data_IF_525054206196
#
_entry.id   IF_525054206196
#
_cell.length_a   1.000
_cell.length_b   1.000
_cell.length_c   1.000
_cell.angle_alpha   90.00
_cell.angle_beta   90.00
_cell.angle_gamma   90.00
#
_symmetry.space_group_name_H-M   'P 1'
#
loop_
_entity.id
_entity.type
_entity.pdbx_description
1 polymer ?
#
# COMPACT_ATOMS: atom_id res chain seq x y z
N UNK A 1 3.33 -2.55 14.07
CA UNK A 1 4.48 -2.99 15.29
C UNK A 1 4.32 -4.24 15.52
N UNK A 2 3.66 -5.35 15.30
CA UNK A 2 3.68 -6.57 15.68
C UNK A 2 4.99 -7.16 15.00
N UNK A 3 4.45 -6.57 13.32
CA UNK A 3 5.45 -7.33 12.43
C UNK A 3 7.15 -6.90 12.79
N UNK A 4 7.11 -5.43 14.03
CA UNK A 4 8.70 -5.08 14.27
C UNK A 4 8.75 -6.29 15.33
N UNK A 5 7.82 -6.45 15.87
CA UNK A 5 8.31 -7.17 17.48
C UNK A 5 8.65 -8.55 16.69
N UNK A 6 8.11 -9.45 15.58
CA UNK A 6 8.50 -10.22 15.18
C UNK A 6 9.95 -11.08 14.24
N UNK A 7 10.34 -9.45 14.44
CA UNK A 7 11.68 -9.18 13.49
C UNK A 7 11.66 -9.24 12.69
N UNK A 8 10.26 -8.71 11.55
CA UNK A 8 9.99 -8.64 10.03
C UNK A 8 10.85 -7.73 9.60
N UNK A 9 11.02 -7.68 8.78
CA UNK A 9 11.74 -6.10 7.88
C UNK A 9 10.55 -5.41 7.50
N UNK A 10 10.08 -4.33 7.93
CA UNK A 10 8.84 -3.34 7.50
C UNK A 10 9.60 -2.32 6.51
N UNK A 11 8.45 -1.65 5.53
CA UNK A 11 8.63 -0.93 4.83
C UNK A 11 7.47 -0.12 4.48
N UNK A 12 7.79 1.31 4.03
CA UNK A 12 6.52 2.18 4.43
C UNK A 12 6.51 2.70 3.12
N UNK A 13 5.53 3.13 1.95
CA UNK A 13 6.07 4.16 0.66
C UNK A 13 5.89 4.95 0.58
N UNK A 14 6.71 5.35 -0.12
CA UNK A 14 7.42 7.13 -0.02
C UNK A 14 6.96 7.23 -1.50
N UNK A 15 5.93 8.63 -1.76
CA UNK A 15 5.28 8.66 -2.99
C UNK A 15 6.32 9.79 -3.19
N UNK A 16 6.20 10.00 -4.74
CA UNK A 16 6.21 11.13 -5.72
C UNK A 16 5.50 11.73 -6.45
N UNK A 17 5.34 12.55 -6.01
CA UNK A 17 4.03 13.72 -6.45
C UNK A 17 4.15 14.14 -7.76
N UNK A 18 5.63 14.43 -8.13
CA UNK A 18 5.64 14.74 -9.87
C UNK A 18 5.56 13.52 -10.69
N UNK A 19 5.79 12.34 -10.43
CA UNK A 19 5.79 11.15 -11.42
C UNK A 19 4.88 10.33 -11.45
N UNK A 20 4.09 10.45 -9.70
CA UNK A 20 2.88 9.20 -9.41
C UNK A 20 3.65 8.20 -9.19
N UNK A 21 5.00 8.25 -8.65
CA UNK A 21 5.78 6.96 -8.87
C UNK A 21 5.60 6.07 -7.16
N UNK A 22 6.19 5.61 -6.85
CA UNK A 22 6.10 5.04 -5.30
C UNK A 22 7.18 4.24 -5.17
N UNK A 23 7.87 4.48 -4.11
CA UNK A 23 9.04 3.56 -3.35
C UNK A 23 8.71 2.92 -2.05
N UNK A 24 9.45 2.17 -1.48
CA UNK A 24 9.24 1.31 -0.49
C UNK A 24 10.75 1.70 -0.08
N UNK A 25 10.38 2.32 1.56
CA UNK A 25 12.05 2.65 2.60
C UNK A 25 11.77 1.62 3.91
N UNK A 26 12.79 0.84 4.26
CA UNK A 26 12.52 0.04 5.66
C UNK A 26 12.59 1.56 6.61
N UNK A 27 11.28 1.20 7.51
CA UNK A 27 11.70 1.41 8.69
C UNK A 27 12.33 0.91 9.76
N UNK A 28 12.53 1.16 10.66
CA UNK A 28 13.26 0.04 12.43
C UNK A 28 12.00 0.49 13.68
N UNK A 29 11.28 1.65 13.46
CA UNK A 29 10.41 2.14 14.82
C UNK A 29 9.54 2.57 13.82
N UNK A 30 8.23 3.09 14.74
CA UNK A 30 7.09 3.87 14.43
C UNK A 30 7.70 5.47 14.30
N UNK A 31 8.71 5.65 14.78
CA UNK A 31 9.68 7.29 15.17
C UNK A 31 9.78 7.36 13.54
N UNK A 32 9.96 6.97 12.86
CA UNK A 32 10.67 6.52 11.84
C UNK A 32 9.64 7.15 10.43
N UNK A 33 8.56 7.73 11.12
CA UNK A 33 7.15 7.65 9.93
C UNK A 33 6.85 9.25 10.47
N UNK A 34 6.82 10.40 9.37
CA UNK A 34 6.27 11.68 9.51
C UNK A 34 5.21 11.73 8.85
N UNK A 35 4.15 13.11 8.55
CA UNK A 35 2.73 13.04 8.17
C UNK A 35 3.06 14.61 7.26
N UNK A 36 2.81 14.49 5.94
CA UNK A 36 3.45 15.44 4.67
C UNK A 36 1.88 16.76 5.29
N UNK A 37 2.52 17.24 4.37
CA UNK A 37 1.25 18.78 4.10
C UNK A 37 -0.21 18.25 3.40
N UNK A 38 -0.16 17.13 2.62
CA UNK A 38 -0.96 16.51 2.41
C UNK A 38 -1.62 15.56 3.08
N UNK A 39 -0.90 15.32 4.60
CA UNK A 39 -1.73 14.20 5.34
C UNK A 39 -1.62 12.68 5.03
N UNK A 40 -0.26 12.86 4.43
CA UNK A 40 0.10 11.26 4.11
C UNK A 40 1.36 11.09 4.67
N UNK A 41 1.36 9.50 5.48
CA UNK A 41 2.31 9.43 5.61
C UNK A 41 4.04 9.02 4.75
N UNK A 42 4.92 9.31 5.48
CA UNK A 42 6.08 8.83 4.42
C UNK A 42 7.09 8.60 5.70
N UNK A 43 8.37 7.42 5.22
CA UNK A 43 9.58 6.79 5.95
C UNK A 43 10.15 8.04 6.32
N UNK A 44 11.35 8.54 7.48
CA UNK A 44 11.94 9.53 7.63
C UNK A 44 13.38 8.74 8.20
N UNK A 45 13.13 7.57 8.47
CA UNK A 45 14.66 6.90 8.51
C UNK A 45 15.35 7.04 7.65
N UNK A 46 16.93 6.37 7.45
CA UNK A 46 18.19 6.32 6.44
C UNK A 46 17.76 4.60 5.64
N UNK A 47 17.31 3.87 5.89
CA UNK A 47 16.85 2.68 5.75
C UNK A 47 16.86 2.57 4.35
N UNK A 48 17.25 0.95 4.04
CA UNK A 48 16.80 0.92 2.45
C UNK A 48 16.04 0.88 1.55
N UNK A 49 16.05 1.27 0.41
CA UNK A 49 14.57 1.57 -0.60
C UNK A 49 14.69 0.47 -1.45
N UNK A 50 13.50 -0.52 -1.54
CA UNK A 50 13.58 -1.56 -2.57
C UNK A 50 12.37 -1.15 -2.99
N UNK A 51 11.83 -2.25 -4.22
CA UNK A 51 10.68 -2.56 -4.79
C UNK A 51 10.36 -3.76 -4.47
N UNK A 52 11.47 -4.90 -4.27
CA UNK A 52 11.32 -6.56 -4.11
C UNK A 52 10.86 -6.72 -2.53
N UNK A 53 9.54 -6.73 -2.45
CA UNK A 53 8.88 -7.27 -1.01
C UNK A 53 8.17 -8.33 -1.21
N UNK A 54 8.17 -9.03 -0.35
CA UNK A 54 7.40 -10.35 -0.32
C UNK A 54 5.67 -10.20 0.19
N UNK A 55 5.09 -9.31 0.56
CA UNK A 55 3.90 -9.07 0.76
C UNK A 55 3.84 -7.49 0.65
N UNK A 56 3.14 -6.91 0.21
CA UNK A 56 2.48 -5.74 0.64
C UNK A 56 0.75 -5.46 1.03
N UNK A 57 0.28 -4.98 1.99
CA UNK A 57 -0.75 -4.46 2.43
C UNK A 57 -1.10 -3.28 1.82
N UNK A 58 -1.88 -3.24 0.97
CA UNK A 58 -2.83 -2.52 0.33
C UNK A 58 -3.90 -1.78 0.69
N UNK A 59 -4.02 -0.38 0.94
CA UNK A 59 -5.03 0.33 1.23
C UNK A 59 -6.05 0.76 0.47
N UNK A 60 -7.19 1.18 0.51
CA UNK A 60 -8.77 1.44 -0.29
C UNK A 60 -9.49 1.82 0.95
N UNK A 61 -10.49 2.55 -0.02
CA UNK A 61 -11.79 3.03 0.04
C UNK A 61 -12.99 2.02 0.20
N UNK A 62 -13.00 1.54 -0.72
CA UNK A 62 -13.93 0.57 -1.04
C UNK A 62 -13.17 -0.65 -1.36
N UNK A 63 -13.89 -1.99 -1.83
CA UNK A 63 -13.63 -3.39 -2.32
C UNK A 63 -14.47 -3.89 -3.14
N UNK A 64 -14.07 -4.60 -4.11
CA UNK A 64 -15.20 -5.84 -4.61
C UNK A 64 -14.87 -7.02 -3.76
N UNK A 65 -15.68 -8.16 -4.34
CA UNK A 65 -15.08 -9.31 -3.80
C UNK A 65 -14.21 -10.05 -4.54
N UNK A 66 -13.86 -9.58 -5.86
CA UNK A 66 -12.96 -9.85 -7.15
C UNK A 66 -11.66 -8.97 -6.36
N UNK A 67 -11.54 -8.67 -5.83
CA UNK A 67 -9.77 -7.74 -4.99
C UNK A 67 -9.99 -6.52 -5.95
N UNK A 68 -10.71 -5.95 -6.47
CA UNK A 68 -10.56 -4.65 -7.33
C UNK A 68 -11.24 -3.76 -5.83
N UNK A 69 -10.38 -2.98 -5.99
CA UNK A 69 -10.77 -1.76 -5.29
C UNK A 69 -10.49 -0.12 -5.32
N UNK A 70 -10.99 1.09 -4.77
CA UNK A 70 -11.43 1.86 -4.84
C UNK A 70 -10.03 2.68 -4.04
N UNK A 71 -9.64 3.55 -4.85
CA UNK A 71 -7.56 4.11 -4.20
C UNK A 71 -8.12 5.54 -3.81
N UNK A 72 -7.29 5.96 -2.98
CA UNK A 72 -7.05 6.86 -3.03
C UNK A 72 -6.90 8.17 -3.43
N UNK A 73 -6.99 7.86 -4.76
CA UNK A 73 -6.67 8.79 -6.46
C UNK A 73 -4.88 8.68 -6.59
N UNK A 74 -4.60 9.43 -7.54
CA UNK A 74 -3.20 9.28 -7.98
C UNK A 74 -3.00 7.72 -8.61
N UNK A 75 -3.76 6.58 -8.43
CA UNK A 75 -2.58 5.29 -8.98
C UNK A 75 -1.43 5.08 -8.95
N UNK A 76 -0.70 5.06 -7.66
CA UNK A 76 0.33 4.57 -7.14
C UNK A 76 0.11 3.30 -6.81
N UNK A 77 -0.48 3.01 -6.30
CA UNK A 77 -0.68 1.56 -6.14
C UNK A 77 -1.16 0.52 -7.48
N UNK A 78 -1.64 1.15 -8.15
CA UNK A 78 -2.16 0.23 -8.94
C UNK A 78 -0.93 0.59 -10.24
N UNK A 79 -0.01 1.41 -10.44
CA UNK A 79 1.36 1.72 -11.34
C UNK A 79 1.87 0.42 -10.58
N UNK A 80 2.18 0.64 -9.27
CA UNK A 80 3.59 -0.22 -8.48
C UNK A 80 2.89 -1.43 -8.96
N UNK A 81 2.16 -2.04 -8.76
CA UNK A 81 1.15 -3.46 -9.15
C UNK A 81 1.70 -3.91 -10.70
N UNK A 82 1.18 -2.92 -11.82
CA UNK A 82 1.34 -2.91 -12.74
C UNK A 82 2.74 -3.84 -13.40
N UNK A 83 4.12 -3.09 -12.28
CA UNK A 83 5.58 -3.33 -12.74
C UNK A 83 6.30 -4.52 -12.12
N UNK A 84 5.41 -4.79 -10.16
CA UNK A 84 6.24 -5.45 -9.92
C UNK A 84 4.93 -7.00 -9.42
N UNK A 85 5.69 -7.85 -9.45
CA UNK A 85 4.93 -8.87 -8.71
C UNK A 85 4.91 -9.03 -7.39
N UNK A 86 4.58 -9.05 -6.83
CA UNK A 86 4.28 -9.32 -5.01
C UNK A 86 2.74 -9.87 -4.48
N UNK A 87 2.95 -10.62 -3.59
CA UNK A 87 1.72 -11.04 -3.06
C UNK A 87 1.41 -9.63 -1.98
N UNK A 88 -0.04 -9.85 -2.54
CA UNK A 88 -0.67 -8.53 -1.75
C UNK A 88 -1.91 -8.71 -1.39
N UNK A 89 -2.62 -8.53 -0.01
CA UNK A 89 -3.63 -8.37 0.97
C UNK A 89 -4.19 -7.30 1.32
N UNK A 90 -4.96 -7.01 1.42
CA UNK A 90 -5.44 -5.89 1.91
C UNK A 90 -6.97 -6.20 2.76
N UNK A 91 -6.55 -4.69 4.48
CA UNK A 91 -7.55 -5.30 5.42
C UNK A 91 -8.34 -4.19 5.67
N UNK A 92 -9.64 -4.78 5.26
CA UNK A 92 -10.96 -3.99 5.90
C UNK A 92 -12.30 -4.22 6.10
N UNK A 93 -13.10 -3.27 6.52
CA UNK A 93 -14.45 -3.87 7.16
C UNK A 93 -15.89 -4.07 6.49
N UNK A 94 -16.53 -4.98 6.52
CA UNK A 94 -17.64 -5.30 5.84
C UNK A 94 -18.21 -4.58 5.17
N UNK A 95 -18.43 -3.47 5.63
CA UNK A 95 -18.96 -1.85 5.10
C UNK A 95 -18.67 -1.34 3.71
N UNK A 96 -16.95 -1.65 3.68
CA UNK A 96 -15.94 -1.09 2.56
C UNK A 96 -16.64 -2.13 1.06
N UNK A 97 -16.93 -3.20 1.55
CA UNK A 97 -17.61 -4.01 0.25
C UNK A 97 -18.85 -2.93 -0.60
N UNK A 98 -17.97 -2.66 -2.10
CA UNK A 98 -19.30 -2.35 -2.27
C UNK A 98 -18.87 -2.43 -4.35
N UNK A 99 -19.71 -2.39 -5.10
CA UNK A 99 -19.54 -2.62 -6.26
C UNK A 99 -19.25 -1.22 -7.06
N UNK A 100 -18.34 -1.50 -8.23
CA UNK A 100 -18.25 -0.48 -9.34
C UNK A 100 -17.30 -0.62 -10.36
N UNK A 101 -17.24 -0.20 -11.19
CA UNK A 101 -16.37 -0.31 -12.49
C UNK A 101 -14.70 -0.02 -12.77
N UNK A 102 -13.87 -0.83 -12.21
CA UNK A 102 -12.59 -0.92 -11.97
C UNK A 102 -12.56 -0.19 -13.54
N UNK A 103 -11.17 0.95 -13.21
CA UNK A 103 -10.70 1.03 -14.95
C UNK A 103 -9.72 -0.20 -15.12
N UNK A 104 -9.15 0.08 -16.45
CA UNK A 104 -8.35 -1.04 -17.15
C UNK A 104 -7.14 -0.81 -17.00
N UNK A 105 -6.22 -0.03 -15.84
CA UNK A 105 -5.38 -0.25 -14.96
C UNK A 105 -5.61 -0.57 -14.12
N UNK A 106 -6.77 -0.59 -13.56
CA UNK A 106 -6.51 -1.32 -12.01
C UNK A 106 -6.36 -2.36 -11.81
N UNK A 107 -5.51 -2.65 -10.66
CA UNK A 107 -4.78 -4.11 -10.31
C UNK A 107 -5.74 -4.95 -9.01
N UNK A 108 -5.77 -5.65 -9.19
CA UNK A 108 -6.99 -6.14 -7.88
C UNK A 108 -5.65 -6.75 -6.95
N UNK A 109 -5.99 -7.07 -5.61
CA UNK A 109 -5.13 -7.67 -4.61
C UNK A 109 -5.59 -9.28 -4.49
N UNK A 110 -4.53 -9.74 -4.15
CA UNK A 110 -4.94 -11.59 -4.27
C UNK A 110 -5.69 -11.91 -2.77
N UNK A 111 -5.53 -11.33 -2.06
CA UNK A 111 -6.70 -11.86 -0.89
C UNK A 111 -7.50 -10.62 -0.10
N UNK A 112 -8.65 -10.32 0.27
CA UNK A 112 -9.47 -9.84 1.26
C UNK A 112 -9.51 -10.32 2.61
N UNK A 113 -9.10 -9.17 3.83
CA UNK A 113 -9.18 -9.92 5.28
C UNK A 113 -10.10 -8.90 5.55
N UNK A 114 -10.98 -9.72 6.34
CA UNK A 114 -12.40 -8.62 5.94
C UNK A 114 -12.49 -8.90 7.94
N UNK A 115 -12.88 -7.68 8.68
CA UNK A 115 -12.42 -7.84 10.22
C UNK A 115 -14.29 -7.31 10.59
#
# INVERSE_FOLDING_TARGET
EQALMDHKRIFVPKMNYLNHQMTFKEIFNLKDIDVDNKGIYYPTSKGETTNNLDLIVVPGVGFQDDGYRIGYGGGYYDRFLANYQTKTISLLYDFQITSFEPESFDQPVDKLIIY
#
